data_IF_103776624475
#
_entry.id   IF_103776624475
#
_cell.length_a   1.000
_cell.length_b   1.000
_cell.length_c   1.000
_cell.angle_alpha   90.00
_cell.angle_beta   90.00
_cell.angle_gamma   90.00
#
_symmetry.space_group_name_H-M   'P 1'
#
loop_
_entity.id
_entity.type
_entity.pdbx_description
1 polymer ?
#
# COMPACT_ATOMS: atom_id res chain seq x y z
N UNK A 1 70.11 17.31 -10.29
CA UNK A 1 68.46 18.26 -9.69
C UNK A 1 67.58 17.19 -10.26
N UNK A 2 66.62 16.42 -9.15
CA UNK A 2 65.72 16.00 -9.53
C UNK A 2 64.79 16.61 -9.54
N UNK A 3 63.73 15.86 -11.10
CA UNK A 3 62.41 16.79 -11.32
C UNK A 3 61.59 15.93 -9.83
N UNK A 4 60.89 17.16 -9.08
CA UNK A 4 60.02 16.21 -8.00
C UNK A 4 58.73 15.94 -8.44
N UNK A 5 58.42 14.24 -8.09
CA UNK A 5 57.24 13.96 -8.21
C UNK A 5 56.47 14.41 -7.33
N UNK A 6 55.34 15.21 -8.12
CA UNK A 6 53.97 15.59 -7.32
C UNK A 6 53.13 14.42 -7.08
N UNK A 7 53.28 14.20 -5.74
CA UNK A 7 52.26 13.24 -5.26
C UNK A 7 50.71 13.77 -5.47
N UNK A 8 50.00 12.93 -6.16
CA UNK A 8 48.44 12.82 -6.69
C UNK A 8 47.53 12.71 -5.33
N UNK A 9 48.28 12.43 -4.41
CA UNK A 9 47.46 11.76 -2.79
C UNK A 9 46.82 12.66 -2.23
N UNK A 10 46.43 14.24 -2.66
CA UNK A 10 46.14 15.14 -1.58
C UNK A 10 44.74 15.35 -1.59
N UNK A 11 44.03 14.99 -2.96
CA UNK A 11 42.89 14.86 -3.25
C UNK A 11 41.67 13.84 -3.54
N UNK A 12 41.63 12.66 -2.77
CA UNK A 12 41.23 11.95 -2.58
C UNK A 12 40.46 12.18 -0.85
N UNK A 13 39.19 13.16 -0.96
CA UNK A 13 38.56 13.77 -0.10
C UNK A 13 37.65 12.54 0.94
N UNK A 14 37.77 12.67 2.26
CA UNK A 14 37.43 11.89 3.08
C UNK A 14 36.21 11.68 3.25
N UNK A 15 35.52 12.41 2.03
CA UNK A 15 33.83 12.50 2.10
C UNK A 15 32.83 11.25 1.26
N UNK A 16 34.40 10.28 0.74
CA UNK A 16 33.75 9.39 0.10
C UNK A 16 33.30 7.67 0.91
N UNK A 17 33.58 7.77 2.53
CA UNK A 17 33.59 6.98 3.25
C UNK A 17 32.42 7.34 4.14
N UNK A 18 31.15 7.54 3.23
CA UNK A 18 29.80 7.37 4.29
C UNK A 18 29.37 6.13 3.97
N UNK A 19 28.74 5.52 4.78
CA UNK A 19 28.02 4.47 4.98
C UNK A 19 26.88 3.73 3.96
N UNK A 20 26.73 3.83 2.46
CA UNK A 20 25.94 3.90 1.47
C UNK A 20 25.11 2.62 2.07
N UNK A 21 23.65 3.40 2.55
CA UNK A 21 22.72 2.26 2.94
C UNK A 21 22.00 1.34 1.45
N UNK A 22 22.79 0.36 1.38
CA UNK A 22 22.01 -0.70 -0.03
C UNK A 22 20.68 -0.61 0.20
N UNK A 23 19.91 -0.10 -0.33
CA UNK A 23 18.18 -0.39 -0.66
C UNK A 23 17.97 -1.27 -1.32
N UNK A 24 17.76 -3.14 -1.27
CA UNK A 24 17.60 -3.80 -1.82
C UNK A 24 15.54 -3.90 -1.92
N UNK A 25 15.07 -4.17 -2.92
CA UNK A 25 13.74 -4.71 -2.72
C UNK A 25 13.71 -6.04 -2.68
N UNK A 26 13.44 -6.60 -1.81
CA UNK A 26 12.84 -8.27 -1.97
C UNK A 26 11.54 -8.74 -2.41
N UNK A 27 11.12 -9.87 -3.75
CA UNK A 27 9.71 -9.94 -3.79
C UNK A 27 9.39 -11.37 -3.46
N UNK A 28 8.95 -11.87 -2.66
CA UNK A 28 8.13 -12.52 -2.42
C UNK A 28 6.82 -13.04 -2.59
N UNK A 29 6.48 -14.64 -2.87
CA UNK A 29 5.78 -14.86 -3.36
C UNK A 29 4.79 -15.18 -2.10
N UNK A 30 3.57 -15.35 -2.23
CA UNK A 30 2.64 -16.04 -0.84
C UNK A 30 2.74 -17.44 -1.93
N UNK A 31 2.04 -19.01 -0.46
CA UNK A 31 2.20 -20.12 -1.15
C UNK A 31 1.09 -20.33 -0.09
N UNK A 32 -0.35 -20.07 -0.04
CA UNK A 32 -1.33 -20.63 0.69
C UNK A 32 -1.70 -21.78 0.60
N UNK A 33 -2.07 -22.67 1.56
CA UNK A 33 -3.12 -24.20 1.55
C UNK A 33 -4.08 -23.84 0.99
N UNK A 34 -4.85 -24.77 0.62
CA UNK A 34 -6.32 -24.76 -0.22
C UNK A 34 -7.07 -23.89 0.24
N UNK A 35 -7.40 -24.04 1.62
CA UNK A 35 -8.32 -23.89 2.84
C UNK A 35 -7.96 -21.93 2.76
N UNK A 36 -6.43 -21.73 2.83
CA UNK A 36 -6.30 -19.99 2.95
C UNK A 36 -6.60 -19.89 2.12
N UNK A 37 -6.00 -20.22 0.52
CA UNK A 37 -6.82 -19.38 -0.22
C UNK A 37 -8.38 -19.46 -0.61
N UNK A 38 -8.61 -20.34 0.14
CA UNK A 38 -10.65 -20.32 0.01
C UNK A 38 -10.66 -19.18 0.98
N UNK A 39 -10.19 -19.19 2.42
CA UNK A 39 -10.28 -17.73 3.10
C UNK A 39 -9.99 -16.26 2.53
N UNK A 40 -9.38 -16.77 1.93
CA UNK A 40 -8.62 -15.46 1.23
C UNK A 40 -9.58 -14.61 0.20
N UNK A 41 -10.28 -15.91 -0.94
CA UNK A 41 -11.17 -15.62 -1.98
C UNK A 41 -12.50 -15.03 -1.36
N UNK A 42 -12.46 -15.90 -0.06
CA UNK A 42 -14.03 -15.30 0.64
C UNK A 42 -13.54 -13.64 0.87
N UNK A 43 -12.90 -13.65 2.03
CA UNK A 43 -12.60 -12.12 2.54
C UNK A 43 -12.45 -11.00 1.26
N UNK A 44 -12.18 -11.58 0.10
CA UNK A 44 -11.54 -10.53 -0.98
C UNK A 44 -13.00 -10.36 -1.65
N UNK A 45 -13.78 -11.30 -1.40
CA UNK A 45 -14.92 -11.24 -2.48
C UNK A 45 -16.26 -10.46 -1.60
N UNK A 46 -16.14 -10.82 0.10
CA UNK A 46 -16.72 -10.00 0.79
C UNK A 46 -16.45 -8.13 0.94
N UNK A 47 -15.36 -8.00 0.45
CA UNK A 47 -14.73 -6.44 0.64
C UNK A 47 -15.24 -5.96 -0.33
N UNK A 48 -15.32 -6.86 -1.99
CA UNK A 48 -15.71 -5.74 -3.33
C UNK A 48 -17.08 -5.78 -2.98
N UNK A 49 -17.79 -6.63 -2.64
CA UNK A 49 -19.43 -6.63 -2.40
C UNK A 49 -19.74 -4.99 -1.18
N UNK A 50 -18.48 -5.15 -0.32
CA UNK A 50 -19.39 -3.70 0.58
C UNK A 50 -19.05 -2.58 -0.04
N UNK A 51 -17.60 -2.50 -0.52
CA UNK A 51 -17.06 -1.32 -1.66
C UNK A 51 -18.17 -1.09 -2.86
N UNK A 52 -18.41 -1.98 -3.66
CA UNK A 52 -19.74 -1.81 -4.31
C UNK A 52 -20.98 -1.14 -4.07
N UNK A 53 -21.57 -1.97 -2.82
CA UNK A 53 -22.47 -1.43 -2.49
C UNK A 53 -22.67 -0.11 -1.71
N UNK A 54 -21.52 -0.05 -1.02
CA UNK A 54 -21.43 1.64 -0.68
C UNK A 54 -21.18 2.56 -1.68
N UNK A 55 -20.77 2.31 -2.63
CA UNK A 55 -20.46 3.14 -3.57
C UNK A 55 -21.41 3.10 -4.34
N UNK A 56 -22.00 2.38 -4.50
CA UNK A 56 -23.76 2.69 -5.36
C UNK A 56 -24.86 3.71 -4.77
N UNK A 57 -25.07 3.59 -3.26
CA UNK A 57 -25.45 4.16 -2.11
C UNK A 57 -24.93 5.42 -2.01
N UNK A 58 -23.71 5.90 -2.28
CA UNK A 58 -23.18 7.16 -2.24
C UNK A 58 -23.22 7.87 -3.67
N UNK A 59 -23.03 7.22 -4.40
CA UNK A 59 -23.62 7.55 -6.47
C UNK A 59 -24.62 8.36 -6.00
N UNK A 60 -26.19 7.19 -5.87
CA UNK A 60 -27.40 7.53 -5.32
C UNK A 60 -27.91 9.10 -4.86
N UNK A 61 -26.85 8.72 -3.77
CA UNK A 61 -26.97 10.27 -2.61
C UNK A 61 -26.38 11.67 -3.59
N UNK A 62 -25.24 11.34 -4.19
CA UNK A 62 -24.62 12.19 -5.14
C UNK A 62 -25.82 12.62 -6.19
N UNK A 63 -26.44 11.92 -6.78
CA UNK A 63 -27.74 11.96 -8.00
C UNK A 63 -28.40 12.84 -7.58
N UNK A 64 -28.79 12.74 -6.10
CA UNK A 64 -29.82 13.01 -5.72
C UNK A 64 -29.35 14.73 -5.12
N UNK A 65 -28.20 15.29 -5.24
CA UNK A 65 -27.11 16.10 -5.14
C UNK A 65 -27.37 17.13 -3.53
N UNK A 66 -27.41 15.49 -2.97
CA UNK A 66 -26.45 15.39 -1.52
C UNK A 66 -25.47 15.30 -1.05
N UNK A 67 -24.91 15.82 -0.10
CA UNK A 67 -23.23 15.51 0.29
C UNK A 67 -22.53 14.40 0.49
N UNK A 68 -21.32 14.25 0.41
CA UNK A 68 -20.71 12.79 0.35
C UNK A 68 -21.18 12.39 1.51
N UNK A 69 -21.19 10.82 2.00
CA UNK A 69 -21.60 10.32 3.15
C UNK A 69 -20.22 9.79 3.95
N UNK A 70 -20.08 10.84 5.05
CA UNK A 70 -18.53 9.99 5.94
C UNK A 70 -18.93 8.33 6.10
N UNK A 71 -17.91 7.86 6.26
CA UNK A 71 -17.32 6.71 6.16
C UNK A 71 -17.83 5.95 7.93
N UNK A 72 -17.76 7.00 9.12
CA UNK A 72 -18.58 7.00 10.10
C UNK A 72 -20.07 6.29 10.14
N UNK A 73 -20.64 7.24 9.44
CA UNK A 73 -22.01 6.77 8.72
C UNK A 73 -22.58 5.59 8.31
N UNK A 74 -21.61 5.45 7.04
CA UNK A 74 -21.44 4.33 6.28
C UNK A 74 -20.74 2.69 7.44
N UNK A 75 -20.26 2.93 8.14
CA UNK A 75 -19.92 2.28 8.92
C UNK A 75 -20.99 1.38 9.64
N UNK A 76 -21.88 2.03 10.04
CA UNK A 76 -23.17 1.34 10.68
C UNK A 76 -23.75 0.06 9.38
N UNK A 77 -23.88 0.40 8.54
CA UNK A 77 -24.92 -0.12 7.20
C UNK A 77 -23.92 -2.00 7.65
N UNK A 78 -22.75 -1.70 7.77
CA UNK A 78 -22.30 -3.23 7.83
C UNK A 78 -23.20 -4.05 8.99
N UNK A 79 -23.36 -3.23 9.88
CA UNK A 79 -24.08 -4.38 10.77
C UNK A 79 -25.37 -4.94 10.39
N UNK A 80 -26.25 -3.83 9.26
CA UNK A 80 -27.75 -4.21 8.28
C UNK A 80 -27.09 -5.20 7.27
N UNK A 81 -26.42 -4.70 6.76
CA UNK A 81 -25.79 -6.05 5.64
C UNK A 81 -25.48 -7.38 6.04
N UNK A 82 -25.16 -7.49 7.24
CA UNK A 82 -24.48 -8.77 8.03
C UNK A 82 -25.90 -9.51 8.35
N UNK A 83 -27.02 -8.52 8.75
CA UNK A 83 -27.99 -9.47 9.29
C UNK A 83 -29.03 -10.10 8.17
N UNK A 84 -28.86 -9.45 6.83
CA UNK A 84 -29.37 -10.08 5.39
C UNK A 84 -28.83 -11.33 4.81
N UNK A 85 -28.03 -11.59 5.63
CA UNK A 85 -27.26 -12.71 4.59
C UNK A 85 -26.82 -13.84 6.21
#
# INVERSE_FOLDING_TARGET
MLPRRISVSLFIDQSIIWPVKRLQAFKFQLRPGGQQEREMRRFAGACRFVFNRALALQNENHEAGNKYIPYGKMASWLVEWKKRH
#
